data_IF_533271931346
#
_entry.id   IF_533271931346
#
_cell.length_a   1.000
_cell.length_b   1.000
_cell.length_c   1.000
_cell.angle_alpha   90.00
_cell.angle_beta   90.00
_cell.angle_gamma   90.00
#
_symmetry.space_group_name_H-M   'P 1'
#
loop_
_entity.id
_entity.type
_entity.pdbx_description
1 polymer ?
#
# COMPACT_ATOMS: atom_id res chain seq x y z
N UNK A 1 -19.79 -21.28 44.47
CA UNK A 1 -20.04 -19.99 43.22
C UNK A 1 -18.75 -18.95 43.68
N UNK A 2 -17.82 -18.87 44.89
CA UNK A 2 -16.86 -18.22 45.14
C UNK A 2 -15.65 -18.42 44.50
N UNK A 3 -15.18 -19.93 44.27
CA UNK A 3 -13.73 -19.96 44.13
C UNK A 3 -13.82 -20.04 42.52
N UNK A 4 -14.85 -20.41 41.71
CA UNK A 4 -15.20 -19.81 40.07
C UNK A 4 -15.01 -18.73 39.82
N UNK A 5 -15.56 -17.80 40.37
CA UNK A 5 -15.15 -16.61 40.40
C UNK A 5 -13.79 -15.93 40.36
N UNK A 6 -13.27 -16.78 41.43
CA UNK A 6 -12.03 -15.85 41.40
C UNK A 6 -10.77 -16.70 40.90
N UNK A 7 -11.10 -17.54 40.63
CA UNK A 7 -10.29 -18.52 39.39
C UNK A 7 -10.62 -17.82 37.80
N UNK A 8 -11.65 -17.32 37.37
CA UNK A 8 -11.95 -16.38 36.11
C UNK A 8 -11.19 -15.19 36.22
N UNK A 9 -10.98 -14.24 37.17
CA UNK A 9 -10.72 -12.82 37.50
C UNK A 9 -9.58 -13.31 37.36
N UNK A 10 -8.36 -14.06 38.19
CA UNK A 10 -6.73 -14.63 38.43
C UNK A 10 -6.95 -14.44 36.55
N UNK A 11 -7.41 -15.86 35.80
CA UNK A 11 -6.95 -16.00 34.26
C UNK A 11 -7.14 -14.64 33.69
N UNK A 12 -8.32 -14.00 34.01
CA UNK A 12 -8.54 -12.80 32.90
C UNK A 12 -7.36 -11.97 33.36
N UNK A 13 -6.95 -11.41 34.54
CA UNK A 13 -5.76 -11.19 35.15
C UNK A 13 -4.07 -11.75 34.48
N UNK A 14 -4.32 -12.89 34.71
CA UNK A 14 -2.84 -13.42 34.11
C UNK A 14 -3.12 -12.78 32.12
N UNK A 15 -4.05 -13.35 31.49
CA UNK A 15 -4.02 -13.00 29.91
C UNK A 15 -4.19 -11.29 29.94
N UNK A 16 -4.49 -10.23 30.85
CA UNK A 16 -4.02 -8.79 30.55
C UNK A 16 -2.59 -8.96 30.60
N UNK A 17 -2.19 -9.08 31.52
CA UNK A 17 -0.71 -9.32 32.13
C UNK A 17 0.36 -9.95 30.52
N UNK A 18 -0.02 -11.05 30.16
CA UNK A 18 -0.02 -11.24 29.22
C UNK A 18 0.41 -10.58 27.67
N UNK A 19 -1.06 -10.08 27.66
CA UNK A 19 -1.34 -9.12 26.66
C UNK A 19 -0.18 -7.96 26.75
N UNK A 20 -0.41 -7.57 27.58
CA UNK A 20 0.94 -6.18 28.06
C UNK A 20 1.98 -5.89 27.21
N UNK A 21 2.74 -7.75 28.48
CA UNK A 21 3.87 -7.98 27.88
C UNK A 21 4.32 -8.68 26.79
N UNK A 22 3.48 -8.85 26.16
CA UNK A 22 3.70 -9.10 24.48
C UNK A 22 3.39 -7.89 24.04
N UNK A 23 2.84 -6.75 24.11
CA UNK A 23 2.56 -5.43 23.83
C UNK A 23 3.93 -4.51 23.80
N UNK A 24 4.38 -4.41 24.84
CA UNK A 24 5.71 -3.93 25.33
C UNK A 24 6.85 -4.27 24.38
N UNK A 25 6.50 -5.85 24.64
CA UNK A 25 7.67 -6.28 23.50
C UNK A 25 7.67 -6.37 22.18
N UNK A 26 6.50 -6.22 21.27
CA UNK A 26 6.19 -6.06 20.07
C UNK A 26 6.35 -4.64 19.43
N UNK A 27 5.99 -3.94 20.72
CA UNK A 27 6.55 -2.14 20.50
C UNK A 27 7.56 -2.23 20.43
N UNK A 28 8.79 -2.67 21.07
CA UNK A 28 10.17 -2.51 21.11
C UNK A 28 10.81 -3.04 19.68
N UNK A 29 10.43 -4.30 19.29
CA UNK A 29 10.98 -5.41 18.35
C UNK A 29 10.68 -4.28 16.80
N UNK A 30 9.19 -4.20 16.72
CA UNK A 30 8.69 -3.11 15.70
C UNK A 30 9.26 -2.34 15.57
N UNK A 31 9.48 -1.22 16.24
CA UNK A 31 9.50 0.25 15.94
C UNK A 31 8.04 1.09 16.02
N UNK A 32 7.02 0.03 16.31
CA UNK A 32 5.90 0.74 15.77
C UNK A 32 5.34 1.68 17.27
N UNK A 33 4.79 2.90 16.83
CA UNK A 33 4.37 3.47 18.01
C UNK A 33 2.72 2.76 18.39
N UNK A 34 2.34 3.13 19.22
CA UNK A 34 1.04 2.74 20.20
C UNK A 34 -0.24 2.49 18.94
N UNK A 35 0.10 4.17 18.62
CA UNK A 35 -1.05 4.69 17.30
C UNK A 35 -0.85 3.73 16.00
N UNK A 36 -0.43 3.24 15.53
CA UNK A 36 0.31 2.30 14.46
C UNK A 36 0.26 1.11 14.66
N UNK A 37 0.45 0.71 15.91
CA UNK A 37 0.12 -0.72 16.33
C UNK A 37 -1.86 -0.84 17.08
N UNK A 38 -2.05 0.16 17.26
CA UNK A 38 -3.76 -0.04 17.27
C UNK A 38 -4.04 0.12 15.64
N UNK A 39 -3.83 1.10 15.24
CA UNK A 39 -4.35 0.92 13.38
C UNK A 39 -4.07 -0.76 12.90
N UNK A 40 -2.96 -1.47 13.15
CA UNK A 40 -2.79 -2.46 12.31
C UNK A 40 -4.00 -3.80 13.27
N UNK A 41 -3.98 -3.23 14.22
CA UNK A 41 -5.27 -4.54 14.90
C UNK A 41 -6.39 -4.09 14.44
N UNK A 42 -6.96 -2.68 14.45
CA UNK A 42 -8.53 -2.65 13.92
C UNK A 42 -8.66 -2.55 11.95
N UNK A 43 -7.14 -2.58 11.33
CA UNK A 43 -7.60 -2.59 10.34
C UNK A 43 -8.52 -3.89 9.27
N UNK A 44 -8.77 -4.87 9.77
CA UNK A 44 -9.68 -6.09 9.09
C UNK A 44 -11.22 -4.97 9.38
N UNK A 45 -11.46 -4.48 10.30
CA UNK A 45 -12.77 -3.65 10.87
C UNK A 45 -12.72 -2.31 9.75
N UNK A 46 -12.12 -2.00 9.62
CA UNK A 46 -11.59 -0.63 8.47
C UNK A 46 -12.11 -0.73 7.31
N UNK A 47 -11.23 -2.32 6.66
CA UNK A 47 -11.67 -2.86 5.50
C UNK A 47 -12.89 -3.68 4.74
N UNK A 48 -13.05 -3.99 6.25
CA UNK A 48 -14.40 -4.33 6.09
C UNK A 48 -16.07 -3.54 5.94
N UNK A 49 -15.75 -2.17 6.87
CA UNK A 49 -16.42 -1.69 6.41
C UNK A 49 -16.24 -0.12 5.09
N UNK A 50 -15.32 -0.31 4.76
CA UNK A 50 -15.25 0.80 3.70
C UNK A 50 -15.33 -0.06 2.70
N UNK A 51 -14.91 -0.76 2.47
CA UNK A 51 -14.88 -1.72 1.02
C UNK A 51 -16.22 -1.59 0.30
N UNK A 52 -17.12 -1.72 0.87
CA UNK A 52 -18.43 -1.38 0.67
C UNK A 52 -18.75 -0.36 -0.52
N UNK A 53 -18.10 0.87 -0.38
CA UNK A 53 -18.46 2.22 -0.80
C UNK A 53 -17.20 2.57 -1.90
N UNK A 54 -16.15 1.56 -2.27
CA UNK A 54 -15.03 2.22 -2.60
C UNK A 54 -15.45 2.11 -3.99
N UNK A 55 -14.51 3.06 -4.54
CA UNK A 55 -14.66 3.10 -5.98
C UNK A 55 -13.24 2.69 -7.04
N UNK A 56 -14.37 1.88 -8.08
CA UNK A 56 -13.21 0.52 -8.53
C UNK A 56 -13.52 1.64 -10.50
N UNK A 57 -12.41 2.08 -10.91
CA UNK A 57 -12.30 2.47 -12.34
C UNK A 57 -12.03 1.28 -13.21
N UNK A 58 -12.57 0.80 -14.42
CA UNK A 58 -11.24 -0.12 -15.25
C UNK A 58 -12.06 0.21 -16.66
N UNK A 59 -10.46 0.42 -17.58
CA UNK A 59 -10.70 0.77 -19.14
C UNK A 59 -9.97 -0.26 -19.83
N UNK A 60 -9.65 -0.80 -20.86
CA UNK A 60 -8.96 -1.77 -21.66
C UNK A 60 -8.97 -1.13 -22.64
N UNK A 61 -7.94 -1.74 -23.37
CA UNK A 61 -7.44 -1.37 -25.07
C UNK A 61 -7.08 -0.21 -24.84
N UNK A 62 -6.61 0.60 -24.49
CA UNK A 62 -6.67 2.13 -24.76
C UNK A 62 -4.64 2.36 -24.17
N UNK A 63 -4.45 2.65 -25.58
CA UNK A 63 -3.16 2.96 -25.92
C UNK A 63 -2.57 4.24 -25.12
N UNK A 64 -1.83 4.00 -24.05
CA UNK A 64 -1.14 5.68 -23.62
C UNK A 64 -0.63 6.86 -24.79
N UNK A 65 -0.72 7.84 -24.71
CA UNK A 65 -0.15 8.77 -25.46
C UNK A 65 1.54 8.94 -25.83
N UNK A 66 1.61 8.80 -24.13
CA UNK A 66 2.68 8.68 -23.46
C UNK A 66 3.43 7.13 -22.88
N UNK A 67 4.58 6.51 -23.50
CA UNK A 67 4.29 4.97 -22.94
C UNK A 67 4.85 4.99 -21.53
N UNK A 68 4.43 4.07 -20.66
CA UNK A 68 4.94 3.67 -19.30
C UNK A 68 6.31 3.69 -19.37
N UNK A 69 6.63 3.01 -20.45
CA UNK A 69 7.87 2.39 -20.12
C UNK A 69 8.75 3.35 -20.46
N UNK A 70 8.50 4.77 -20.57
CA UNK A 70 10.09 5.79 -20.53
C UNK A 70 10.11 6.83 -19.32
N UNK A 71 8.77 6.07 -18.39
CA UNK A 71 9.13 6.64 -16.77
C UNK A 71 10.24 5.80 -15.93
N UNK A 72 10.84 6.87 -15.45
CA UNK A 72 11.40 6.38 -14.04
C UNK A 72 11.37 6.37 -12.52
N UNK A 73 11.81 6.33 -11.65
CA UNK A 73 11.56 6.67 -10.15
C UNK A 73 12.85 6.75 -9.56
N UNK A 74 13.12 7.17 -8.29
CA UNK A 74 14.19 6.82 -7.44
C UNK A 74 13.60 6.19 -6.56
N UNK A 75 14.52 4.75 -6.39
CA UNK A 75 14.25 4.17 -5.24
C UNK A 75 14.72 4.95 -3.42
N UNK A 76 14.08 4.04 -2.49
CA UNK A 76 14.58 4.99 -1.71
C UNK A 76 15.88 4.82 -0.83
N UNK A 77 16.48 3.37 -1.59
CA UNK A 77 18.23 3.27 -1.80
C UNK A 77 19.17 4.19 -2.74
N UNK A 78 18.72 5.36 -3.43
CA UNK A 78 19.02 6.30 -4.04
C UNK A 78 19.40 5.71 -5.63
N UNK A 79 19.41 4.39 -5.95
CA UNK A 79 19.05 3.93 -7.04
C UNK A 79 17.76 4.50 -8.15
N UNK A 80 18.32 4.45 -9.39
CA UNK A 80 17.52 5.22 -10.15
C UNK A 80 16.60 3.83 -10.84
N UNK A 81 15.19 3.41 -10.64
CA UNK A 81 14.24 2.25 -11.51
C UNK A 81 13.57 2.56 -13.08
N UNK A 82 14.16 2.61 -14.06
CA UNK A 82 13.52 2.75 -15.57
C UNK A 82 12.68 1.63 -15.69
N UNK A 83 11.48 2.06 -16.14
CA UNK A 83 10.23 1.27 -15.87
C UNK A 83 10.07 -0.09 -17.37
N UNK A 84 11.18 0.66 -18.22
CA UNK A 84 11.29 -0.73 -19.18
C UNK A 84 11.07 -1.82 -18.83
N UNK A 85 12.07 -2.07 -17.37
CA UNK A 85 12.13 -3.09 -16.82
C UNK A 85 10.91 -3.90 -16.64
N UNK A 86 9.79 -2.96 -16.62
CA UNK A 86 8.64 -4.34 -15.98
C UNK A 86 8.05 -4.44 -17.51
N UNK A 87 8.45 -4.58 -18.72
CA UNK A 87 7.90 -5.12 -19.99
C UNK A 87 7.39 -6.05 -19.86
N UNK A 88 6.37 -6.50 -20.53
CA UNK A 88 5.59 -8.02 -20.51
C UNK A 88 5.09 -8.32 -18.83
N UNK A 89 4.54 -7.57 -17.82
CA UNK A 89 5.04 -7.68 -16.22
C UNK A 89 3.44 -6.88 -15.99
N UNK A 90 2.49 -7.15 -15.40
CA UNK A 90 1.65 -6.14 -14.18
C UNK A 90 1.81 -5.85 -13.64
N UNK A 91 2.07 -3.95 -13.53
CA UNK A 91 2.83 -3.60 -12.46
C UNK A 91 1.05 -2.35 -11.52
N UNK A 92 1.29 -2.88 -10.04
CA UNK A 92 0.89 -2.19 -9.20
C UNK A 92 1.14 -1.17 -8.60
N UNK A 93 0.91 0.14 -8.83
CA UNK A 93 1.44 1.34 -8.52
C UNK A 93 0.40 1.66 -7.21
N UNK A 94 0.99 2.39 -6.14
CA UNK A 94 0.40 2.38 -5.04
C UNK A 94 1.26 3.79 -3.75
N UNK A 95 0.41 4.52 -3.72
CA UNK A 95 0.84 5.28 -3.05
C UNK A 95 0.85 4.76 -0.83
N UNK A 96 1.25 5.09 -0.84
CA UNK A 96 1.96 4.06 0.80
C UNK A 96 2.33 5.25 1.81
N UNK A 97 2.07 5.06 2.93
CA UNK A 97 1.74 5.91 4.38
C UNK A 97 2.27 4.61 5.44
N UNK A 98 3.14 5.33 6.27
CA UNK A 98 3.45 4.29 7.96
C UNK A 98 2.27 4.73 8.83
N UNK A 99 1.54 5.56 8.90
CA UNK A 99 1.01 6.12 9.92
C UNK A 99 -0.74 6.41 9.34
N UNK A 100 -1.39 5.30 8.91
CA UNK A 100 -2.81 5.65 7.93
C UNK A 100 -3.51 4.35 8.83
N UNK A 101 -4.83 4.40 8.93
CA UNK A 101 -5.91 3.22 8.77
C UNK A 101 -5.81 1.98 7.73
N UNK A 102 -5.25 2.02 6.66
CA UNK A 102 -4.86 1.04 5.75
C UNK A 102 -3.16 0.81 5.51
N UNK A 103 -2.80 0.99 6.84
CA UNK A 103 -1.25 0.64 7.02
C UNK A 103 -0.87 -0.97 6.90
N UNK A 104 -2.07 -1.30 7.21
CA UNK A 104 -1.88 -2.90 7.33
C UNK A 104 -1.93 -3.56 5.43
N UNK A 105 -2.49 -2.79 4.82
CA UNK A 105 -2.13 -3.20 3.05
C UNK A 105 -0.73 -3.31 2.88
N UNK A 106 0.18 -2.92 3.74
CA UNK A 106 1.52 -3.09 3.32
C UNK A 106 1.55 -4.82 3.03
N UNK A 107 1.30 -5.55 4.06
CA UNK A 107 1.12 -7.43 4.31
C UNK A 107 0.08 -7.97 2.88
N UNK A 108 -0.85 -7.17 2.57
CA UNK A 108 -1.63 -8.32 1.51
C UNK A 108 -0.82 -7.44 0.06
N UNK A 109 -0.22 -6.46 0.23
CA UNK A 109 0.84 -6.27 -1.12
C UNK A 109 1.92 -6.90 -1.14
N UNK A 110 2.69 -7.20 -0.11
CA UNK A 110 3.55 -8.25 0.07
C UNK A 110 3.14 -9.97 -0.24
N UNK A 111 2.07 -10.16 0.22
CA UNK A 111 1.94 -11.18 0.01
C UNK A 111 1.23 -11.66 -1.65
N UNK A 112 0.88 -10.30 -2.42
CA UNK A 112 0.59 -10.28 -3.80
C UNK A 112 1.69 -10.34 -4.73
N UNK A 113 2.97 -9.35 -4.22
CA UNK A 113 4.23 -9.35 -4.83
C UNK A 113 4.67 -10.56 -4.79
N UNK A 114 4.84 -11.77 -3.61
CA UNK A 114 5.18 -13.07 -3.47
C UNK A 114 4.59 -14.05 -4.19
N UNK A 115 3.11 -13.73 -4.47
CA UNK A 115 1.85 -15.01 -4.69
C UNK A 115 2.37 -14.85 -6.91
N UNK A 116 2.63 -13.69 -7.20
CA UNK A 116 2.99 -13.96 -8.83
C UNK A 116 4.21 -13.26 -9.20
N UNK A 117 5.32 -14.53 -9.17
CA UNK A 117 6.71 -14.12 -9.07
C UNK A 117 6.70 -13.64 -10.28
N UNK A 118 7.50 -12.81 -10.66
CA UNK A 118 7.67 -12.29 -12.32
C UNK A 118 6.61 -11.69 -13.18
N UNK A 119 5.55 -12.22 -13.21
CA UNK A 119 4.46 -12.11 -13.80
C UNK A 119 3.75 -10.33 -13.14
N UNK A 120 3.56 -10.01 -11.73
CA UNK A 120 3.32 -9.01 -10.83
C UNK A 120 4.35 -8.01 -10.24
N UNK A 121 4.45 -7.34 -10.64
CA UNK A 121 5.05 -5.93 -9.32
C UNK A 121 4.20 -4.94 -8.98
N UNK A 122 4.96 -4.97 -7.31
CA UNK A 122 3.95 -4.02 -6.53
C UNK A 122 5.13 -3.28 -6.94
N UNK A 123 4.39 -1.58 -7.12
CA UNK A 123 5.88 -0.37 -6.61
C UNK A 123 5.25 0.60 -5.81
N UNK A 124 5.75 0.61 -4.17
CA UNK A 124 5.56 1.25 -3.19
C UNK A 124 5.68 2.80 -3.05
N UNK A 125 5.02 3.99 -3.33
CA UNK A 125 5.53 5.23 -3.59
C UNK A 125 4.37 6.13 -2.07
N UNK A 126 5.94 6.04 -1.11
CA UNK A 126 5.20 7.38 0.45
C UNK A 126 5.12 8.62 0.29
N UNK A 127 4.19 8.95 0.40
CA UNK A 127 3.47 10.36 0.13
C UNK A 127 2.97 10.63 1.72
N UNK A 128 3.28 12.12 1.67
CA UNK A 128 2.81 12.53 3.12
C UNK A 128 1.58 13.35 2.76
N UNK A 129 1.03 13.62 1.50
CA UNK A 129 0.04 14.43 0.98
C UNK A 129 -1.30 13.86 1.83
N UNK A 130 -1.47 13.01 2.96
CA UNK A 130 -2.96 12.62 3.01
C UNK A 130 -2.53 13.17 4.44
N UNK A 131 -3.12 14.40 5.48
CA UNK A 131 -2.93 14.61 7.47
C UNK A 131 -1.40 13.86 7.17
N UNK A 132 -0.17 14.51 6.53
CA UNK A 132 0.89 14.14 7.17
C UNK A 132 1.22 12.98 7.70
N UNK A 133 0.93 11.74 7.10
CA UNK A 133 0.57 10.36 7.96
C UNK A 133 1.87 9.38 7.51
N UNK A 134 2.83 9.93 6.38
CA UNK A 134 4.31 9.52 6.11
C UNK A 134 5.57 10.86 6.40
N UNK A 135 5.54 10.97 7.97
CA UNK A 135 6.35 11.92 8.39
C UNK A 135 8.10 11.46 8.14
N UNK A 136 8.20 10.24 8.50
CA UNK A 136 9.47 9.89 8.25
C UNK A 136 10.70 10.26 7.06
N UNK A 137 11.72 10.37 7.28
CA UNK A 137 12.55 10.32 5.76
C UNK A 137 12.63 8.79 5.32
N UNK A 138 13.43 8.58 4.16
CA UNK A 138 13.53 7.84 3.06
C UNK A 138 13.86 6.37 3.98
N UNK A 139 14.72 6.52 4.59
CA UNK A 139 15.67 5.23 5.07
C UNK A 139 14.79 5.12 6.52
N UNK A 140 14.00 5.79 7.53
CA UNK A 140 12.87 5.35 8.28
C UNK A 140 12.01 4.66 7.98
N UNK A 141 11.35 5.54 6.36
CA UNK A 141 10.33 4.62 6.01
C UNK A 141 10.72 2.90 5.41
N UNK A 142 12.11 3.15 5.00
CA UNK A 142 12.55 1.46 4.19
C UNK A 142 13.05 0.52 5.61
N UNK A 143 13.13 1.07 6.83
CA UNK A 143 13.33 0.31 8.28
C UNK A 143 11.48 -0.27 7.95
N UNK A 144 11.11 1.16 8.80
CA UNK A 144 9.60 0.40 8.70
C UNK A 144 8.53 -0.43 7.90
N UNK A 145 8.96 -0.54 6.64
CA UNK A 145 7.86 -1.25 5.65
C UNK A 145 8.80 -3.02 5.77
N UNK A 146 10.41 -2.79 6.26
CA UNK A 146 10.69 -4.22 5.96
C UNK A 146 10.70 -4.62 7.36
N UNK A 147 10.83 -3.81 8.33
CA UNK A 147 10.66 -4.78 9.74
C UNK A 147 9.67 -5.38 10.29
N UNK A 148 8.17 -4.58 9.68
CA UNK A 148 7.04 -4.47 10.74
C UNK A 148 6.04 -5.52 9.68
N UNK A 149 6.55 -5.30 7.98
CA UNK A 149 5.50 -6.23 6.97
C UNK A 149 6.29 -6.88 6.25
N UNK A 150 7.83 -7.27 6.59
CA UNK A 150 8.64 -7.59 5.57
C UNK A 150 9.31 -7.14 3.75
N UNK A 151 8.52 -6.04 3.33
CA UNK A 151 7.98 -5.51 2.33
C UNK A 151 9.62 -5.69 1.39
N UNK A 152 9.11 -6.26 0.43
CA UNK A 152 10.37 -6.75 -0.68
C UNK A 152 10.58 -6.43 -2.06
N UNK A 153 9.05 -5.57 -2.52
CA UNK A 153 8.82 -4.87 -3.64
C UNK A 153 9.63 -3.30 -3.56
N UNK A 154 9.95 -2.84 -4.44
CA UNK A 154 10.55 -1.60 -4.36
C UNK A 154 9.51 -0.35 -4.27
N UNK A 155 10.53 0.17 -2.87
CA UNK A 155 9.41 1.50 -2.26
C UNK A 155 10.88 2.36 -2.81
N UNK A 156 9.85 3.49 -2.93
CA UNK A 156 11.14 4.85 -3.99
C UNK A 156 10.68 5.58 -2.81
N UNK A 157 11.39 6.73 -2.90
CA UNK A 157 11.52 8.27 -2.56
C UNK A 157 10.07 8.75 -2.07
N UNK A 158 10.22 9.42 -1.15
CA UNK A 158 9.05 10.24 -0.55
C UNK A 158 8.73 10.89 -1.90
N UNK A 159 7.61 11.30 -2.01
CA UNK A 159 6.98 12.32 -3.02
C UNK A 159 5.51 12.52 -2.96
N UNK A 160 5.49 13.40 -3.33
CA UNK A 160 4.09 14.53 -3.66
C UNK A 160 3.32 13.69 -4.86
N UNK A 161 1.83 12.95 -4.28
CA UNK A 161 1.15 12.59 -5.58
C UNK A 161 0.00 12.94 -6.06
N UNK A 162 -0.80 13.94 -4.90
CA UNK A 162 -1.65 14.75 -6.05
C UNK A 162 -1.35 15.81 -6.75
N UNK A 163 -2.44 16.30 -7.69
CA UNK A 163 -2.19 17.28 -8.91
C UNK A 163 -1.64 18.87 -8.16
N UNK A 164 -0.60 19.04 -8.91
CA UNK A 164 0.71 20.32 -8.80
C UNK A 164 1.60 20.34 -9.26
N UNK A 165 2.26 21.25 -8.84
CA UNK A 165 3.75 21.59 -9.47
C UNK A 165 4.81 20.84 -8.82
N UNK A 166 4.95 19.81 -7.99
CA UNK A 166 5.69 19.31 -7.34
C UNK A 166 5.20 17.62 -7.18
N UNK A 167 3.71 17.23 -8.20
CA UNK A 167 3.48 16.18 -8.27
C UNK A 167 4.55 15.27 -9.01
N UNK A 168 5.01 14.15 -8.46
CA UNK A 168 5.49 13.01 -9.09
C UNK A 168 5.52 12.74 -10.72
N UNK A 169 6.23 12.43 -11.30
CA UNK A 169 6.40 12.39 -12.89
C UNK A 169 5.30 10.89 -13.01
N UNK A 170 5.40 10.17 -12.43
CA UNK A 170 4.80 8.57 -12.76
C UNK A 170 3.13 9.05 -12.01
N UNK A 171 3.13 9.65 -10.98
CA UNK A 171 1.29 9.65 -10.78
C UNK A 171 1.50 11.23 -11.29
N UNK A 172 2.00 11.84 -12.13
CA UNK A 172 1.40 12.73 -13.13
C UNK A 172 0.69 12.19 -14.02
N UNK A 173 1.71 11.17 -14.74
CA UNK A 173 1.01 10.28 -15.66
C UNK A 173 0.20 9.21 -15.42
N UNK A 174 -0.29 8.19 -14.17
CA UNK A 174 -1.61 7.90 -13.62
C UNK A 174 -2.30 8.86 -13.78
N UNK A 175 -2.60 9.78 -13.72
CA UNK A 175 -3.58 10.95 -13.81
C UNK A 175 -4.02 12.10 -14.38
N UNK A 176 -2.99 11.59 -15.36
CA UNK A 176 -3.43 12.66 -16.76
C UNK A 176 -3.86 12.33 -18.36
N UNK A 177 -5.17 12.11 -18.41
CA UNK A 177 -5.48 11.60 -19.72
C UNK A 177 -4.55 11.65 -20.90
N UNK A 178 -4.61 12.98 -20.72
CA UNK A 178 -3.11 13.22 -22.19
C UNK A 178 -2.21 12.19 -22.42
N UNK A 179 -1.67 11.77 -20.85
CA UNK A 179 -0.32 10.96 -20.47
C UNK A 179 -0.78 9.37 -21.17
N UNK A 180 -2.14 8.95 -19.89
CA UNK A 180 -2.23 7.50 -19.87
C UNK A 180 -3.06 6.88 -20.63
N UNK A 181 -3.65 8.40 -21.21
CA UNK A 181 -5.26 7.84 -22.99
C UNK A 181 -6.31 7.78 -21.78
N UNK A 182 -6.87 7.76 -20.09
CA UNK A 182 -8.40 7.99 -20.23
C UNK A 182 -8.53 8.33 -18.42
N UNK A 183 -7.22 7.81 -17.84
CA UNK A 183 -7.91 8.12 -16.55
C UNK A 183 -7.09 9.69 -16.00
N UNK A 184 -8.27 10.49 -15.36
CA UNK A 184 -7.86 11.72 -14.18
C UNK A 184 -8.32 11.49 -13.21
N UNK A 185 -8.46 9.89 -12.23
CA UNK A 185 -8.74 10.16 -10.87
C UNK A 185 -7.49 10.05 -10.23
N UNK A 186 -7.20 10.78 -9.64
CA UNK A 186 -6.18 11.15 -8.43
C UNK A 186 -6.75 10.03 -7.29
N UNK A 187 -5.49 9.65 -6.48
CA UNK A 187 -5.52 9.33 -5.24
C UNK A 187 -6.21 10.34 -4.37
N UNK A 188 -7.19 9.54 -4.10
CA UNK A 188 -8.10 9.59 -2.79
C UNK A 188 -7.93 9.65 -1.78
N UNK A 189 -7.04 9.04 -1.16
CA UNK A 189 -6.24 8.82 0.17
C UNK A 189 -5.02 8.07 -0.27
N UNK A 190 -4.25 7.72 1.12
CA UNK A 190 -3.39 6.49 0.93
C UNK A 190 -3.48 5.22 0.76
N UNK A 191 -2.85 4.70 0.24
CA UNK A 191 -3.52 3.38 -0.63
C UNK A 191 -4.07 3.45 -1.59
N UNK A 192 -4.35 4.22 -2.72
CA UNK A 192 -4.82 4.33 -3.42
C UNK A 192 -4.48 3.64 -4.95
N UNK A 193 -4.66 2.72 -5.75
CA UNK A 193 -3.74 1.46 -6.19
C UNK A 193 -4.02 2.02 -7.81
N UNK A 194 -3.35 1.61 -8.74
CA UNK A 194 -3.30 1.67 -10.20
C UNK A 194 -2.52 0.52 -10.69
N UNK A 195 -3.46 -0.31 -11.68
CA UNK A 195 -2.87 -1.23 -12.22
C UNK A 195 -2.80 -0.97 -14.05
N UNK A 196 -1.49 -1.60 -14.37
CA UNK A 196 -0.61 -1.40 -15.61
C UNK A 196 -0.52 -2.68 -16.22
N UNK A 197 -0.90 -2.81 -17.45
CA UNK A 197 -1.31 -4.24 -17.86
C UNK A 197 0.42 -4.52 -18.34
N UNK A 198 1.02 -5.79 -19.31
CA UNK A 198 1.75 -6.21 -19.88
C UNK A 198 2.36 -5.28 -20.89
N UNK A 199 1.36 -4.97 -21.68
CA UNK A 199 1.22 -3.95 -22.79
C UNK A 199 1.91 -2.49 -22.55
N UNK A 200 1.89 -2.00 -21.01
CA UNK A 200 2.22 -0.77 -20.13
C UNK A 200 0.92 -0.11 -20.14
N UNK A 201 -0.53 -0.19 -20.82
CA UNK A 201 -1.74 0.56 -21.01
C UNK A 201 -1.89 0.50 -19.11
N UNK A 202 -2.43 1.60 -18.52
CA UNK A 202 -3.21 1.65 -17.46
C UNK A 202 -4.38 0.87 -17.90
N UNK A 203 -5.18 0.44 -17.10
CA UNK A 203 -6.37 -0.68 -17.41
C UNK A 203 -7.33 -0.12 -15.84
N UNK A 204 -6.74 0.05 -14.60
CA UNK A 204 -7.66 0.19 -13.29
C UNK A 204 -7.10 0.77 -12.30
N UNK A 205 -8.18 1.98 -11.65
CA UNK A 205 -7.73 2.17 -10.63
C UNK A 205 -8.74 1.89 -9.57
N UNK A 206 -8.22 1.53 -8.47
CA UNK A 206 -8.98 0.82 -6.95
C UNK A 206 -8.69 2.36 -5.80
N UNK A 207 -9.47 2.41 -5.36
CA UNK A 207 -9.70 3.26 -3.97
C UNK A 207 -9.16 2.55 -2.94
N UNK A 208 -8.82 3.14 -1.93
CA UNK A 208 -7.50 2.95 -0.65
C UNK A 208 -8.07 1.70 -0.31
N UNK A 209 -9.94 1.49 0.04
CA UNK A 209 -10.50 0.48 0.63
C UNK A 209 -10.81 -0.77 0.06
N UNK A 210 -10.32 -1.16 -1.24
CA UNK A 210 -10.11 -2.26 -2.21
C UNK A 210 -8.76 -2.62 -1.87
N UNK A 211 -8.80 -3.90 -0.94
CA UNK A 211 -8.35 -5.05 -0.26
C UNK A 211 -7.05 -5.17 -1.80
N UNK A 212 -5.74 -4.98 -1.79
CA UNK A 212 -4.67 -5.54 -2.43
C UNK A 212 -4.91 -7.21 -2.93
N UNK A 213 -5.61 -8.04 -1.83
CA UNK A 213 -5.93 -9.44 -2.13
C UNK A 213 -7.52 -9.58 -2.46
N UNK A 214 -7.78 -8.25 -2.59
CA UNK A 214 -9.43 -8.53 -2.54
C UNK A 214 -9.83 -9.32 -4.56
N UNK A 215 -10.59 -9.84 -4.96
CA UNK A 215 -11.51 -10.58 -5.48
C UNK A 215 -11.45 -9.63 -6.80
N UNK A 216 -11.80 -8.75 -6.63
CA UNK A 216 -11.67 -7.26 -8.11
C UNK A 216 -10.10 -7.14 -8.67
N UNK A 217 -9.00 -7.11 -7.06
CA UNK A 217 -8.02 -6.81 -8.04
C UNK A 217 -7.05 -8.32 -8.40
N UNK A 218 -7.59 -9.85 -7.66
CA UNK A 218 -7.25 -11.01 -7.88
C UNK A 218 -7.72 -10.50 -9.55
N UNK A 219 -9.05 -10.83 -10.14
CA UNK A 219 -9.10 -10.91 -11.11
C UNK A 219 -8.84 -10.46 -12.21
N UNK A 220 -8.24 -9.06 -11.80
CA UNK A 220 -7.78 -8.11 -13.18
C UNK A 220 -6.04 -8.09 -13.13
N UNK A 221 -5.44 -9.13 -12.19
CA UNK A 221 -4.50 -10.04 -12.04
C UNK A 221 -4.28 -10.92 -13.22
N UNK A 222 -5.44 -11.71 -13.29
CA UNK A 222 -5.44 -13.08 -13.61
C UNK A 222 -5.96 -12.65 -15.27
N UNK A 223 -6.39 -11.76 -15.73
CA UNK A 223 -6.91 -11.49 -17.14
C UNK A 223 -5.60 -11.24 -17.75
#
# INVERSE_FOLDING_TARGET
>A
MTQLKWLLVVVFLLFSLAEGIYLVYKLQVSDMTLRQYFLQRVYPVIMKMAGKTATRLEQKGVQPPLSFYTLQAVQNNDSVLDFSAFRGKKVLLVNTASDCGYTGQYAELEELHRRFPGAVVVLGFPANDFKEQEKGDDATIAQFCKRNYGVSFPIFKKASVIKGTHQHPVYRWLTDPAQNGWNSKTPSWNFSKYLVNEAGELTHYFDPAVSPLGEEVIQALEQ
#
